data_IF_614183171750
#
_entry.id   IF_614183171750
#
_cell.length_a   1.000
_cell.length_b   1.000
_cell.length_c   1.000
_cell.angle_alpha   90.00
_cell.angle_beta   90.00
_cell.angle_gamma   90.00
#
_symmetry.space_group_name_H-M   'P 1'
#
loop_
_entity.id
_entity.type
_entity.pdbx_description
1 polymer ?
#
# COMPACT_ATOMS: atom_id res chain seq x y z
N UNK A 1 -15.86 -1.74 -1.68
CA UNK A 1 -14.49 -2.23 -1.28
C UNK A 1 -13.99 -2.06 -0.46
N UNK A 2 -13.08 -2.67 0.01
CA UNK A 2 -12.22 -2.98 1.76
C UNK A 2 -11.29 -2.03 1.34
N UNK A 3 -11.41 -0.69 2.07
CA UNK A 3 -10.39 0.09 2.26
C UNK A 3 -10.06 0.63 3.76
N UNK A 4 -8.96 1.07 4.34
CA UNK A 4 -8.42 1.74 5.41
C UNK A 4 -8.16 2.99 5.68
N UNK A 5 -9.17 3.90 6.88
CA UNK A 5 -8.31 5.33 6.47
C UNK A 5 -7.28 5.31 7.46
N UNK A 6 -6.79 6.57 7.20
CA UNK A 6 -5.65 6.88 7.52
C UNK A 6 -4.94 6.88 8.77
N UNK A 7 -6.32 6.63 9.59
CA UNK A 7 -5.84 6.48 11.34
C UNK A 7 -5.65 5.12 11.40
N UNK A 8 -6.56 4.30 10.74
CA UNK A 8 -6.29 2.35 11.34
C UNK A 8 -5.15 2.09 10.38
N UNK A 9 -5.22 2.61 9.13
CA UNK A 9 -3.60 2.68 8.47
C UNK A 9 -1.87 2.89 9.12
N UNK A 10 -2.38 3.84 9.72
CA UNK A 10 -0.95 4.25 11.18
C UNK A 10 -1.33 3.43 12.58
N UNK A 11 -2.37 2.79 12.86
CA UNK A 11 -2.57 1.80 14.26
C UNK A 11 -1.81 0.39 13.10
N UNK A 12 -2.18 0.21 12.05
CA UNK A 12 -1.70 -1.32 11.71
C UNK A 12 0.47 -1.19 11.64
N UNK A 13 0.13 -0.38 10.44
CA UNK A 13 1.65 0.13 10.48
C UNK A 13 2.26 0.23 11.73
N UNK A 14 2.12 0.78 12.85
CA UNK A 14 3.04 0.79 14.08
C UNK A 14 2.98 -0.71 14.44
N UNK A 15 1.62 -1.33 14.78
CA UNK A 15 1.71 -2.58 15.30
C UNK A 15 3.18 -3.21 14.29
N UNK A 16 2.53 -3.65 12.82
CA UNK A 16 3.60 -4.32 12.16
C UNK A 16 4.93 -3.82 12.21
N UNK A 17 5.12 -3.17 12.02
CA UNK A 17 6.54 -2.28 12.79
C UNK A 17 7.20 -2.78 14.05
N UNK A 18 6.67 -2.54 15.08
CA UNK A 18 6.87 -3.40 15.87
C UNK A 18 7.03 -4.85 16.14
N UNK A 19 6.41 -5.40 15.82
CA UNK A 19 6.59 -6.92 15.56
C UNK A 19 7.34 -8.02 14.57
N UNK A 20 7.13 -7.24 13.14
CA UNK A 20 7.90 -7.74 11.82
C UNK A 20 8.18 -6.71 11.05
N UNK A 21 9.44 -6.14 11.14
CA UNK A 21 10.08 -5.12 10.05
C UNK A 21 9.99 -5.51 8.65
N UNK A 22 10.01 -6.70 8.25
CA UNK A 22 9.68 -7.59 6.79
C UNK A 22 7.98 -7.35 6.45
N UNK A 23 7.22 -7.29 7.46
CA UNK A 23 6.05 -7.68 7.10
C UNK A 23 5.40 -6.24 7.07
N UNK A 24 5.95 -5.50 7.39
CA UNK A 24 5.63 -3.66 8.07
C UNK A 24 6.38 -3.32 6.49
N UNK A 25 7.38 -3.28 6.15
CA UNK A 25 7.77 -3.04 4.81
C UNK A 25 7.45 -3.51 3.30
N UNK A 26 6.45 -4.73 3.33
CA UNK A 26 5.50 -5.08 2.51
C UNK A 26 4.45 -4.42 2.07
N UNK A 27 3.93 -3.85 3.35
CA UNK A 27 2.87 -3.21 3.78
C UNK A 27 3.09 -1.78 3.00
N UNK A 28 4.21 -1.05 3.37
CA UNK A 28 4.37 -0.05 3.40
C UNK A 28 4.28 0.10 1.21
N UNK A 29 5.59 -1.01 0.81
CA UNK A 29 5.92 -1.06 -0.58
C UNK A 29 4.04 -1.16 -0.96
N UNK A 30 3.09 -1.83 -0.58
CA UNK A 30 1.82 -1.85 -1.12
C UNK A 30 0.91 -0.49 -1.03
N UNK A 31 0.88 0.22 -0.14
CA UNK A 31 0.87 1.38 -0.01
C UNK A 31 1.10 2.61 -1.51
N UNK A 32 2.86 2.83 -0.72
CA UNK A 32 3.24 3.50 -1.33
C UNK A 32 3.36 3.42 -2.69
N UNK A 33 3.47 2.35 -3.48
CA UNK A 33 3.52 1.71 -4.88
C UNK A 33 2.26 1.69 -5.33
N UNK A 34 1.06 1.18 -4.73
CA UNK A 34 0.01 0.33 -5.11
C UNK A 34 0.31 -0.89 -5.71
N UNK A 35 1.86 -1.58 -5.57
CA UNK A 35 1.94 -2.99 -5.67
C UNK A 35 1.09 -4.16 -5.64
N UNK A 36 1.06 -4.69 -6.23
CA UNK A 36 0.05 -6.27 -5.72
C UNK A 36 1.19 -7.34 -5.14
N UNK A 37 0.44 -7.57 -3.95
CA UNK A 37 1.54 -8.46 -3.31
C UNK A 37 2.65 -9.36 -3.66
N UNK A 38 2.18 -10.09 -4.82
CA UNK A 38 3.15 -10.82 -5.81
C UNK A 38 4.12 -10.28 -6.61
N UNK A 39 3.88 -8.56 -6.44
CA UNK A 39 4.84 -7.77 -6.64
C UNK A 39 6.00 -7.08 -5.95
N UNK A 40 5.16 -6.98 -4.82
CA UNK A 40 6.27 -6.80 -3.24
C UNK A 40 6.82 -7.88 -3.16
N UNK A 41 6.31 -9.23 -3.03
CA UNK A 41 7.41 -10.55 -2.47
C UNK A 41 8.41 -10.25 -3.65
N UNK A 42 8.10 -9.94 -5.01
CA UNK A 42 9.70 -10.46 -6.08
C UNK A 42 10.52 -9.39 -5.91
N UNK A 43 10.48 -8.30 -5.35
CA UNK A 43 11.20 -7.27 -4.83
C UNK A 43 12.86 -7.77 -4.57
N UNK A 44 14.02 -7.76 -5.74
CA UNK A 44 15.11 -7.57 -5.22
C UNK A 44 15.90 -6.39 -4.97
N UNK A 45 16.91 -6.88 -4.24
CA UNK A 45 18.56 -5.26 -3.75
C UNK A 45 18.23 -4.51 -5.26
N UNK A 46 18.43 -4.84 -6.43
CA UNK A 46 18.76 -4.30 -7.43
C UNK A 46 17.34 -3.47 -7.96
N UNK A 47 16.19 -3.60 -7.17
CA UNK A 47 15.27 -3.05 -7.65
C UNK A 47 15.12 -1.67 -7.12
N UNK A 48 15.88 -1.49 -5.27
CA UNK A 48 16.09 -0.09 -4.60
C UNK A 48 17.43 0.30 -5.40
N UNK A 49 17.47 1.95 -5.73
CA UNK A 49 18.32 2.18 -6.51
C UNK A 49 18.64 4.08 -6.50
N UNK A 50 19.67 4.81 -6.38
CA UNK A 50 19.31 6.04 -6.80
C UNK A 50 19.39 6.72 -8.31
N UNK A 51 18.34 7.40 -8.76
CA UNK A 51 18.08 8.02 -9.37
C UNK A 51 18.39 9.51 -9.22
N UNK A 52 19.65 9.81 -9.76
CA UNK A 52 19.79 11.11 -9.53
C UNK A 52 19.97 11.55 -7.77
N UNK A 53 19.59 12.12 -7.40
CA UNK A 53 19.30 12.52 -6.01
C UNK A 53 18.64 11.61 -4.81
N UNK A 54 17.74 11.04 -5.18
CA UNK A 54 16.49 10.13 -5.25
C UNK A 54 16.88 8.71 -4.93
N UNK A 55 16.20 8.07 -3.64
CA UNK A 55 15.96 6.93 -3.87
C UNK A 55 14.63 6.29 -4.23
N UNK A 56 14.92 5.23 -5.33
CA UNK A 56 13.74 4.88 -6.15
C UNK A 56 13.31 3.58 -6.03
N UNK A 57 12.29 3.13 -5.89
CA UNK A 57 12.07 1.55 -5.98
C UNK A 57 11.21 1.48 -7.43
N UNK A 58 11.78 0.16 -7.85
CA UNK A 58 11.21 -0.38 -9.37
C UNK A 58 10.01 -1.14 -9.02
N UNK A 59 8.58 -1.32 -9.68
CA UNK A 59 8.30 -1.91 -9.69
C UNK A 59 7.76 -2.87 -10.74
N UNK A 60 8.02 -4.17 -10.90
CA UNK A 60 8.46 -5.16 -11.99
C UNK A 60 6.57 -5.26 -12.44
N UNK A 61 6.22 -5.40 -14.03
CA UNK A 61 5.31 -5.29 -14.54
C UNK A 61 4.02 -7.13 -13.75
N UNK A 62 3.11 -6.59 -13.91
CA UNK A 62 2.32 -7.85 -13.68
C UNK A 62 1.93 -8.61 -14.76
N UNK A 63 2.54 -9.42 -15.28
CA UNK A 63 2.08 -10.04 -16.94
C UNK A 63 2.01 -9.33 -18.08
N UNK A 64 1.03 -8.45 -18.21
CA UNK A 64 1.32 -7.55 -19.55
C UNK A 64 1.59 -6.29 -19.26
N UNK A 65 1.58 -5.93 -18.07
CA UNK A 65 1.96 -3.64 -17.78
C UNK A 65 3.04 -3.63 -17.74
N UNK A 66 3.65 -2.39 -17.55
CA UNK A 66 4.75 -1.78 -17.29
C UNK A 66 5.35 -1.73 -15.85
N UNK A 67 6.87 -1.71 -16.52
CA UNK A 67 7.63 -1.39 -15.25
C UNK A 67 7.54 -0.25 -14.51
N UNK A 68 7.38 0.23 -13.34
CA UNK A 68 7.18 1.61 -12.42
C UNK A 68 8.25 1.89 -11.88
N UNK A 69 8.94 3.04 -11.98
CA UNK A 69 9.79 3.61 -10.54
C UNK A 69 8.90 4.06 -9.59
N UNK A 70 9.07 4.21 -8.55
CA UNK A 70 8.22 5.18 -7.75
C UNK A 70 9.60 5.80 -6.70
N UNK A 71 10.12 7.05 -6.00
CA UNK A 71 10.40 7.58 -4.92
C UNK A 71 9.68 6.71 -3.94
N UNK A 72 11.18 6.24 -3.55
CA UNK A 72 11.07 5.66 -2.22
C UNK A 72 10.57 6.94 -0.99
N UNK A 73 9.69 6.48 -0.22
CA UNK A 73 8.93 7.05 0.89
C UNK A 73 9.92 7.14 2.01
N UNK A 74 10.69 8.31 2.37
CA UNK A 74 11.46 8.49 3.31
C UNK A 74 10.59 9.66 4.54
N UNK A 75 10.88 9.04 5.51
CA UNK A 75 9.98 9.64 7.04
C UNK A 75 10.70 9.43 8.17
N UNK A 76 10.59 10.96 8.69
CA UNK A 76 10.99 10.36 10.21
C UNK A 76 10.32 9.49 11.42
N UNK A 77 9.25 9.27 11.24
CA UNK A 77 8.37 8.55 11.82
C UNK A 77 8.71 7.14 11.18
N UNK A 78 9.31 6.06 11.91
CA UNK A 78 9.30 4.78 11.74
C UNK A 78 8.82 4.01 11.41
N UNK A 79 6.97 4.17 11.25
CA UNK A 79 6.02 3.39 11.07
C UNK A 79 5.62 3.59 9.40
N UNK A 80 6.34 5.03 8.59
CA UNK A 80 5.76 5.14 7.49
C UNK A 80 7.24 5.22 6.61
N UNK A 81 8.64 4.90 6.83
CA UNK A 81 9.69 4.90 6.81
C UNK A 81 9.98 3.76 5.98
N UNK A 82 10.25 3.84 4.29
CA UNK A 82 10.78 2.84 4.07
C UNK A 82 12.48 3.06 3.69
N UNK A 83 13.12 3.72 4.38
CA UNK A 83 14.81 3.77 4.13
C UNK A 83 15.14 2.31 4.97
N UNK A 84 14.51 1.74 5.37
CA UNK A 84 14.77 -0.21 5.70
C UNK A 84 15.24 -1.02 4.45
N UNK A 85 14.79 -0.57 3.36
CA UNK A 85 14.68 -1.00 2.43
C UNK A 85 16.12 -0.82 1.48
N UNK A 86 16.69 0.38 2.04
CA UNK A 86 18.00 0.71 1.12
C UNK A 86 19.02 -0.09 1.70
N UNK A 87 19.08 -0.09 3.29
CA UNK A 87 20.18 -1.13 3.99
C UNK A 87 20.01 -2.63 3.38
N UNK A 88 18.91 -3.07 3.25
CA UNK A 88 18.73 -4.37 2.66
C UNK A 88 18.91 -4.47 1.89
N UNK A 89 19.14 -3.56 0.47
CA UNK A 89 19.42 -3.93 -0.84
C UNK A 89 20.27 -3.78 -0.93
N UNK A 90 21.47 -3.12 -0.67
CA UNK A 90 22.68 -2.74 -0.05
C UNK A 90 23.42 -3.93 0.53
N UNK A 91 22.99 -4.89 1.31
CA UNK A 91 23.58 -5.63 2.01
C UNK A 91 23.15 -6.68 0.95
N UNK A 92 22.08 -7.17 0.26
CA UNK A 92 21.50 -8.42 -0.58
C UNK A 92 21.07 -8.09 -2.26
N UNK A 93 22.03 -7.27 -2.98
CA UNK A 93 21.70 -6.64 -4.09
C UNK A 93 20.86 -7.65 -4.95
N UNK A 94 21.18 -8.69 -5.12
CA UNK A 94 20.55 -9.85 -6.41
C UNK A 94 19.90 -10.71 -5.76
N UNK A 95 19.59 -10.73 -4.23
CA UNK A 95 18.79 -11.67 -3.40
C UNK A 95 17.14 -10.96 -3.62
N UNK A 96 16.11 -11.79 -3.39
CA UNK A 96 14.96 -11.35 -3.36
C UNK A 96 14.58 -10.29 -1.91
N UNK A 97 14.53 -9.11 -1.35
CA UNK A 97 14.26 -8.73 0.09
C UNK A 97 13.04 -9.37 0.48
N UNK A 98 12.02 -9.83 0.08
CA UNK A 98 11.01 -10.62 1.08
C UNK A 98 11.15 -12.47 1.15
N UNK A 99 11.93 -13.00 0.35
CA UNK A 99 12.09 -14.23 0.20
C UNK A 99 11.62 -14.99 1.23
N UNK A 100 10.88 -16.33 0.93
CA UNK A 100 10.31 -17.01 1.57
C UNK A 100 9.05 -16.64 2.40
N UNK A 101 8.60 -15.20 2.00
CA UNK A 101 7.48 -14.57 2.34
C UNK A 101 6.25 -15.16 1.65
N UNK A 102 5.07 -16.20 2.05
CA UNK A 102 3.84 -16.31 1.07
C UNK A 102 3.27 -15.48 1.28
N UNK A 103 2.20 -15.11 0.01
CA UNK A 103 0.97 -14.20 0.47
C UNK A 103 -0.27 -14.69 1.41
N UNK A 104 0.11 -16.27 1.12
CA UNK A 104 -1.24 -17.09 2.22
C UNK A 104 -0.83 -16.55 3.81
N UNK A 105 0.45 -16.78 3.81
CA UNK A 105 0.97 -16.86 5.56
C UNK A 105 0.87 -15.44 5.33
N UNK A 106 1.31 -13.86 4.78
CA UNK A 106 1.15 -12.87 4.95
C UNK A 106 -0.55 -12.57 5.27
N UNK A 107 -1.32 -12.49 4.44
CA UNK A 107 -2.59 -12.62 4.93
C UNK A 107 -2.93 -12.89 6.29
N UNK A 108 -2.40 -14.16 6.86
CA UNK A 108 -2.91 -14.52 7.99
C UNK A 108 -2.21 -14.23 9.29
N UNK A 109 -0.98 -13.36 8.99
CA UNK A 109 -0.49 -12.09 9.97
C UNK A 109 -1.28 -11.03 10.03
N UNK A 110 -1.57 -10.60 8.70
CA UNK A 110 -2.01 -9.20 8.64
C UNK A 110 -4.08 -9.59 9.52
N UNK A 111 -4.70 -10.57 9.51
CA UNK A 111 -5.62 -10.74 10.13
C UNK A 111 -5.23 -10.80 11.67
N UNK A 112 -4.14 -11.18 12.10
CA UNK A 112 -3.64 -11.18 13.42
C UNK A 112 -3.77 -9.81 13.58
N UNK A 113 -2.73 -9.22 12.85
CA UNK A 113 -2.28 -7.23 13.04
C UNK A 113 -3.40 -6.74 13.52
N UNK A 114 -4.34 -6.86 12.53
CA UNK A 114 -5.98 -6.42 12.58
C UNK A 114 -6.49 -6.68 13.59
N UNK A 115 -6.85 -7.73 14.41
CA UNK A 115 -7.61 -8.17 15.33
C UNK A 115 -6.89 -7.45 16.58
N UNK A 116 -5.43 -7.06 16.68
CA UNK A 116 -4.66 -6.53 17.68
C UNK A 116 -4.87 -5.16 17.99
N UNK A 117 -5.45 -4.16 16.85
CA UNK A 117 -5.47 -3.23 16.97
C UNK A 117 -7.20 -2.78 16.58
N UNK A 118 -7.98 -3.74 17.09
CA UNK A 118 -9.39 -3.44 16.93
C UNK A 118 -9.80 -3.40 15.12
N UNK A 119 -8.97 -3.12 14.42
CA UNK A 119 -9.37 -3.64 13.07
C UNK A 119 -10.10 -4.67 12.90
N UNK A 120 -11.31 -5.05 11.70
CA UNK A 120 -12.27 -6.44 11.68
C UNK A 120 -11.21 -6.63 10.65
N UNK A 121 -10.73 -8.38 10.83
CA UNK A 121 -10.08 -9.45 10.22
C UNK A 121 -10.38 -9.28 8.77
N UNK A 122 -11.93 -8.78 8.52
CA UNK A 122 -11.88 -8.67 7.04
C UNK A 122 -10.65 -8.14 6.04
N UNK A 123 -10.52 -7.45 6.83
CA UNK A 123 -9.23 -6.34 6.07
C UNK A 123 -8.10 -6.85 5.98
N UNK A 124 -7.66 -7.55 6.19
CA UNK A 124 -7.00 -8.88 6.74
C UNK A 124 -6.07 -9.11 5.15
N UNK A 125 -6.17 -8.65 4.44
CA UNK A 125 -5.91 -9.16 3.15
C UNK A 125 -5.00 -7.93 2.31
N UNK A 126 -3.79 -8.47 1.61
CA UNK A 126 -3.04 -7.27 1.35
C UNK A 126 -3.31 -6.49 0.06
N UNK A 127 -4.67 -6.92 -0.55
CA UNK A 127 -5.58 -5.48 -1.20
C UNK A 127 -5.74 -4.12 -0.54
N UNK A 128 -5.55 -4.21 0.53
CA UNK A 128 -6.43 -3.28 1.74
C UNK A 128 -5.34 -1.96 1.15
N UNK A 129 -4.12 -2.10 1.25
CA UNK A 129 -2.61 -1.15 1.43
C UNK A 129 -3.04 -0.66 0.05
N UNK A 130 -3.56 -0.80 -0.94
CA UNK A 130 -3.65 -0.63 -2.45
C UNK A 130 -4.87 -0.06 -3.00
N UNK A 131 -6.21 -0.58 -2.01
CA UNK A 131 -7.08 -0.11 -2.25
C UNK A 131 -7.28 1.43 -1.77
N UNK A 132 -6.60 1.20 -0.20
CA UNK A 132 -6.40 2.24 0.69
C UNK A 132 -5.61 3.89 0.10
N UNK A 133 -4.87 3.41 -0.53
CA UNK A 133 -3.66 4.24 -1.10
C UNK A 133 -4.69 4.81 -2.60
N UNK A 134 -5.23 4.11 -3.63
CA UNK A 134 -6.54 4.90 -4.50
C UNK A 134 -7.04 5.75 -3.59
N UNK A 135 -7.76 5.00 -2.69
CA UNK A 135 -8.76 6.58 -1.88
C UNK A 135 -8.10 7.47 -1.50
N UNK A 136 -6.48 7.54 -1.13
CA UNK A 136 -5.73 8.68 -0.43
C UNK A 136 -5.62 9.36 -1.41
N UNK A 137 -5.53 9.00 -3.12
CA UNK A 137 -5.59 9.89 -4.50
C UNK A 137 -6.31 10.34 -4.49
N UNK A 138 -7.02 9.53 -4.66
CA UNK A 138 -8.70 9.93 -4.54
C UNK A 138 -9.06 11.42 -3.87
N UNK A 139 -8.99 11.10 -2.71
CA UNK A 139 -9.41 12.37 -1.74
C UNK A 139 -8.34 13.22 -2.29
N UNK A 140 -7.27 13.54 -2.30
CA UNK A 140 -6.25 14.49 -2.41
C UNK A 140 -6.26 14.77 -3.76
N UNK A 141 -6.98 14.41 -5.11
CA UNK A 141 -6.87 14.55 -6.28
C UNK A 141 -8.18 14.80 -6.88
N UNK A 142 -9.32 14.24 -6.59
CA UNK A 142 -10.67 14.40 -7.28
C UNK A 142 -10.20 13.45 -8.52
N UNK A 143 -9.07 12.61 -9.05
CA UNK A 143 -8.93 12.64 -10.54
C UNK A 143 -8.79 10.79 -10.94
N UNK A 144 -10.06 10.41 -11.77
CA UNK A 144 -9.65 8.58 -11.98
C UNK A 144 -8.48 8.45 -12.54
N UNK A 145 -8.21 9.47 -13.43
CA UNK A 145 -7.21 9.08 -14.46
C UNK A 145 -6.18 8.85 -13.44
N UNK A 146 -5.43 9.86 -12.45
CA UNK A 146 -4.56 9.71 -11.34
C UNK A 146 -4.40 8.24 -10.70
N UNK A 147 -5.29 7.75 -10.52
CA UNK A 147 -5.65 6.82 -9.92
C UNK A 147 -5.46 5.23 -10.87
N UNK A 148 -5.76 5.65 -11.95
CA UNK A 148 -5.55 4.60 -13.49
C UNK A 148 -4.40 4.44 -13.31
N UNK A 149 -3.62 5.27 -13.14
CA UNK A 149 -2.13 5.60 -14.03
C UNK A 149 -1.50 5.00 -12.77
N UNK A 150 -1.68 5.26 -11.57
CA UNK A 150 -0.53 5.06 -10.14
C UNK A 150 -0.82 3.42 -10.06
N UNK A 151 -1.98 2.86 -10.36
CA UNK A 151 -2.83 1.63 -9.68
C UNK A 151 -2.51 0.24 -11.14
N UNK A 152 -1.87 1.26 -12.51
CA UNK A 152 -1.87 0.40 -13.95
C UNK A 152 -3.45 -0.44 -14.16
N UNK A 153 -4.23 0.39 -13.93
CA UNK A 153 -5.57 -0.15 -14.47
C UNK A 153 -5.40 -0.24 -15.98
N UNK A 154 -5.93 -1.45 -16.98
CA UNK A 154 -6.24 -1.54 -18.09
C UNK A 154 -7.39 -1.01 -18.10
N UNK A 155 -8.47 -0.52 -17.78
CA UNK A 155 -9.58 -0.25 -18.28
C UNK A 155 -9.73 1.14 -17.32
N UNK A 156 -9.81 2.30 -17.77
CA UNK A 156 -10.46 3.08 -16.62
C UNK A 156 -11.86 2.99 -15.79
N UNK A 157 -12.41 2.29 -16.40
CA UNK A 157 -13.81 1.62 -15.60
C UNK A 157 -13.61 0.64 -14.92
N UNK A 158 -12.23 0.00 -14.55
CA UNK A 158 -11.79 -0.47 -13.40
C UNK A 158 -11.40 0.57 -12.28
N UNK A 159 -11.16 1.41 -12.50
CA UNK A 159 -10.84 3.09 -11.17
C UNK A 159 -12.73 3.49 -11.05
N UNK A 160 -13.72 3.24 -11.79
CA UNK A 160 -14.67 3.74 -11.43
C UNK A 160 -15.21 3.32 -10.01
N UNK A 161 -15.19 2.43 -9.69
CA UNK A 161 -15.46 1.80 -7.93
C UNK A 161 -15.18 2.68 -7.09
N UNK A 162 -13.69 3.54 -7.09
CA UNK A 162 -13.58 4.71 -6.20
C UNK A 162 -14.40 6.05 -6.08
N UNK A 163 -15.00 6.16 -7.61
CA UNK A 163 -16.08 6.98 -7.45
C UNK A 163 -17.55 6.54 -6.73
N UNK A 164 -17.86 5.21 -6.55
CA UNK A 164 -18.68 4.64 -6.09
C UNK A 164 -18.79 4.89 -4.22
N UNK A 165 -17.80 4.27 -3.90
CA UNK A 165 -17.19 4.73 -2.59
C UNK A 165 -17.01 5.97 -2.00
N UNK A 166 -16.72 7.14 -2.96
CA UNK A 166 -16.79 7.99 -2.29
C UNK A 166 -18.34 8.78 -2.50
N UNK A 167 -18.81 8.19 -3.32
CA UNK A 167 -20.40 8.72 -3.34
C UNK A 167 -20.91 8.39 -2.26
N UNK A 168 -20.48 7.30 -1.86
CA UNK A 168 -21.53 6.68 -0.72
C UNK A 168 -20.72 6.94 0.66
N UNK A 169 -19.41 7.35 0.76
CA UNK A 169 -19.28 8.49 1.89
C UNK A 169 -19.92 9.30 1.74
N UNK A 170 -20.00 10.68 0.89
CA UNK A 170 -20.26 11.90 0.90
C UNK A 170 -21.87 11.98 1.21
N UNK A 171 -22.69 10.55 1.31
CA UNK A 171 -23.79 10.59 1.34
C UNK A 171 -24.18 10.40 2.98
N UNK A 172 -23.26 9.44 3.27
CA UNK A 172 -22.89 9.30 4.79
C UNK A 172 -22.57 10.40 5.84
N UNK A 173 -22.04 11.47 5.34
CA UNK A 173 -21.71 12.43 5.70
C UNK A 173 -22.53 14.04 6.00
N UNK A 174 -23.54 13.50 4.77
CA UNK A 174 -24.26 14.63 4.67
C UNK A 174 -25.64 14.25 5.38
N UNK A 175 -25.97 13.01 5.67
CA UNK A 175 -26.88 12.08 6.39
C UNK A 175 -26.58 12.36 8.16
N UNK A 176 -25.42 12.25 8.51
CA UNK A 176 -24.34 12.38 9.73
C UNK A 176 -25.14 13.97 10.29
N UNK A 177 -24.75 14.49 9.06
CA UNK A 177 -24.72 16.26 9.70
C UNK A 177 -25.54 16.73 9.79
N UNK A 178 -27.23 16.08 9.02
CA UNK A 178 -28.12 16.22 9.03
C UNK A 178 -29.01 15.58 10.35
N UNK A 179 -28.60 15.18 11.03
CA UNK A 179 -29.50 14.36 12.71
C UNK A 179 -29.30 15.98 13.35
N UNK A 180 -30.50 16.39 13.28
CA UNK A 180 -30.97 17.53 14.24
C UNK A 180 -30.98 17.05 15.36
N UNK A 181 -30.84 17.80 16.41
CA UNK A 181 -30.42 17.64 17.52
C UNK A 181 -31.88 17.94 18.91
#
# INVERSE_FOLDING_TARGET
>A
MQYLESKDLAKLFRVAHAMNRRHHLVMLTGFYTGARISQALRLRGEDIFRLGDRWVIKIHAAKRGLERVHRLHIDTQPHFDMSPLIEMAEQKPLAQLFGGLSRQYFNLCLKKYCASVGIHTDFGHSHVFRHSAAMAIWDSTQRLGTISYFLQHRSPATSCCYLAESDGRLAQEVMDNLRLE
#
